data_IF_182308792013
#
_entry.id   IF_182308792013
#
_cell.length_a   1.000
_cell.length_b   1.000
_cell.length_c   1.000
_cell.angle_alpha   90.00
_cell.angle_beta   90.00
_cell.angle_gamma   90.00
#
_symmetry.space_group_name_H-M   'P 1'
#
loop_
_entity.id
_entity.type
_entity.pdbx_description
1 polymer ?
#
# COMPACT_ATOMS: atom_id res chain seq x y z
N UNK A 1 16.65 41.64 4.50
CA UNK A 1 17.03 40.87 5.07
C UNK A 1 15.47 40.25 6.20
N UNK A 2 15.03 39.27 5.53
CA UNK A 2 14.00 38.66 6.21
C UNK A 2 14.28 37.31 5.74
N UNK A 3 14.45 36.50 7.16
CA UNK A 3 14.97 35.11 7.14
C UNK A 3 13.37 34.36 7.20
N UNK A 4 12.70 34.21 6.30
CA UNK A 4 11.92 33.82 6.62
C UNK A 4 12.02 32.01 7.68
N UNK A 5 12.05 32.43 8.78
CA UNK A 5 11.76 30.93 9.79
C UNK A 5 11.15 30.45 9.16
N UNK A 6 11.10 28.77 8.09
CA UNK A 6 10.20 28.21 8.22
C UNK A 6 10.50 26.97 9.04
N UNK A 7 9.13 27.37 10.14
CA UNK A 7 8.99 26.41 11.54
C UNK A 7 8.66 25.18 10.72
N UNK A 8 9.75 24.02 10.60
CA UNK A 8 8.92 22.71 10.60
C UNK A 8 7.88 22.18 11.46
N UNK A 9 6.91 21.94 10.75
CA UNK A 9 5.34 21.45 11.13
C UNK A 9 5.93 20.43 11.75
N UNK A 10 5.70 20.63 13.31
CA UNK A 10 6.08 19.51 14.39
C UNK A 10 5.33 18.49 14.07
N UNK A 11 3.96 18.05 13.73
CA UNK A 11 3.40 16.98 13.21
C UNK A 11 4.24 16.51 12.30
N UNK A 12 4.15 17.25 11.19
CA UNK A 12 5.51 16.36 10.29
C UNK A 12 6.45 15.54 10.45
N UNK A 13 7.53 16.47 11.66
CA UNK A 13 8.59 15.84 12.11
C UNK A 13 8.28 14.40 12.68
N UNK A 14 7.50 14.70 13.53
CA UNK A 14 6.81 13.29 14.74
C UNK A 14 6.11 12.44 13.98
N UNK A 15 5.94 12.55 12.20
CA UNK A 15 5.55 11.38 11.50
C UNK A 15 6.91 10.88 10.97
N UNK A 16 7.51 11.39 10.69
CA UNK A 16 8.85 11.28 10.00
C UNK A 16 9.71 10.31 11.28
N UNK A 17 9.25 10.79 12.32
CA UNK A 17 10.17 9.78 13.55
C UNK A 17 9.76 8.80 13.62
N UNK A 18 8.63 8.64 13.51
CA UNK A 18 7.50 7.44 13.89
C UNK A 18 7.62 6.60 12.61
N UNK A 19 7.69 6.81 10.99
CA UNK A 19 7.77 5.88 10.42
C UNK A 19 9.76 5.20 10.06
N UNK A 20 10.63 6.23 10.54
CA UNK A 20 11.41 5.93 11.15
C UNK A 20 12.31 4.75 11.93
N UNK A 21 11.15 5.04 13.19
CA UNK A 21 11.35 4.27 14.36
C UNK A 21 10.86 2.81 13.92
N UNK A 22 9.64 2.61 13.61
CA UNK A 22 9.17 1.45 12.70
C UNK A 22 10.22 0.72 11.46
N UNK A 23 10.92 1.22 10.51
CA UNK A 23 11.43 1.21 9.26
C UNK A 23 12.93 0.28 10.23
N UNK A 24 13.17 1.11 11.57
CA UNK A 24 14.83 0.64 12.61
C UNK A 24 14.15 -0.37 13.52
N UNK A 25 13.20 -1.06 14.14
CA UNK A 25 12.85 -2.28 14.56
C UNK A 25 13.12 -3.46 14.46
N UNK A 26 13.08 -4.07 15.79
CA UNK A 26 13.45 -5.54 15.43
C UNK A 26 11.64 -6.10 14.72
N UNK A 27 10.77 -5.07 15.15
CA UNK A 27 9.45 -5.75 14.76
C UNK A 27 9.21 -6.43 12.97
N UNK A 28 10.12 -4.77 12.51
CA UNK A 28 10.52 -4.58 11.23
C UNK A 28 11.40 -5.58 10.44
N UNK A 29 12.36 -5.81 10.97
CA UNK A 29 13.32 -6.88 11.02
C UNK A 29 12.35 -8.56 10.84
N UNK A 30 11.92 -8.61 11.17
CA UNK A 30 11.27 -9.90 11.85
C UNK A 30 9.88 -10.36 10.64
N UNK A 31 9.34 -8.79 10.36
CA UNK A 31 8.28 -8.91 9.22
C UNK A 31 8.69 -8.63 8.03
N UNK A 32 10.14 -8.53 7.55
CA UNK A 32 10.68 -8.29 6.34
C UNK A 32 11.44 -9.80 6.16
N UNK A 33 11.77 -10.82 6.97
CA UNK A 33 12.46 -11.70 6.97
C UNK A 33 11.46 -13.02 6.62
N UNK A 34 10.32 -12.47 7.17
CA UNK A 34 9.00 -13.80 6.98
C UNK A 34 8.41 -13.17 5.35
N UNK A 35 8.51 -12.06 5.57
CA UNK A 35 7.66 -11.65 3.89
C UNK A 35 8.92 -12.14 2.63
N UNK A 36 10.23 -12.40 2.61
CA UNK A 36 11.64 -12.70 1.60
C UNK A 36 11.31 -13.94 1.93
N UNK A 37 10.88 -14.91 2.82
CA UNK A 37 11.53 -16.46 2.97
C UNK A 37 9.93 -16.96 2.45
N UNK A 38 8.56 -15.86 2.90
CA UNK A 38 7.33 -16.53 2.03
C UNK A 38 7.28 -15.93 0.44
N UNK A 39 7.87 -15.12 0.16
CA UNK A 39 8.20 -14.93 -1.56
C UNK A 39 9.39 -16.21 -2.02
N UNK A 40 10.04 -16.48 -1.59
CA UNK A 40 10.97 -17.64 -1.93
C UNK A 40 10.55 -18.71 -1.37
N UNK A 41 9.55 -18.86 -0.57
CA UNK A 41 8.64 -20.38 -0.73
C UNK A 41 7.75 -20.40 -1.45
N UNK A 42 7.04 -19.54 -2.05
CA UNK A 42 6.03 -19.59 -2.90
C UNK A 42 6.42 -19.37 -4.10
N UNK A 43 7.92 -19.38 -4.74
CA UNK A 43 8.42 -19.19 -5.83
C UNK A 43 9.24 -20.60 -6.11
N UNK A 44 9.71 -21.36 -5.19
CA UNK A 44 10.12 -22.86 -5.72
C UNK A 44 8.85 -23.67 -5.49
N UNK A 45 7.65 -23.28 -4.84
CA UNK A 45 6.59 -24.11 -5.20
C UNK A 45 6.13 -24.15 -6.13
N UNK A 46 5.67 -22.98 -6.65
CA UNK A 46 4.86 -22.62 -8.16
C UNK A 46 6.60 -23.24 -9.49
N UNK A 47 7.54 -23.04 -8.99
CA UNK A 47 7.93 -23.22 -10.64
C UNK A 47 8.68 -24.73 -9.71
N UNK A 48 8.44 -25.71 -9.25
CA UNK A 48 8.70 -27.03 -8.56
C UNK A 48 7.15 -27.37 -8.57
N UNK A 49 7.23 -28.09 -7.47
CA UNK A 49 5.99 -29.08 -6.60
C UNK A 49 4.88 -28.96 -7.23
N UNK A 50 4.27 -27.42 -7.34
CA UNK A 50 3.27 -26.90 -7.89
C UNK A 50 2.91 -27.48 -9.12
N UNK A 51 3.72 -27.15 -9.98
CA UNK A 51 3.60 -27.61 -11.65
C UNK A 51 3.24 -29.30 -11.63
N UNK A 52 3.74 -30.07 -10.62
CA UNK A 52 2.96 -31.60 -10.38
C UNK A 52 1.89 -31.57 -10.36
N UNK A 53 1.36 -30.63 -8.92
CA UNK A 53 0.10 -30.49 -8.77
C UNK A 53 -0.55 -30.03 -9.33
N UNK A 54 -0.40 -28.79 -10.53
CA UNK A 54 -1.36 -28.58 -10.90
C UNK A 54 -2.10 -29.53 -12.63
N UNK A 55 -1.12 -30.38 -12.91
CA UNK A 55 -1.28 -31.49 -13.65
C UNK A 55 -2.05 -32.40 -13.12
N UNK A 56 -2.58 -32.50 -11.98
CA UNK A 56 -3.33 -33.81 -11.50
C UNK A 56 -4.54 -33.58 -11.33
N UNK A 57 -5.05 -32.09 -11.17
CA UNK A 57 -6.02 -31.50 -11.24
C UNK A 57 -6.85 -31.67 -12.17
N UNK A 58 -8.50 -31.71 -12.72
CA UNK A 58 -9.30 -31.81 -13.70
C UNK A 58 -8.89 -29.72 -14.34
N UNK A 59 -9.17 -29.49 -15.05
CA UNK A 59 -9.27 -27.91 -16.54
C UNK A 59 -9.46 -27.67 -15.12
N UNK A 60 -11.22 -27.38 -14.72
CA UNK A 60 -11.63 -26.66 -13.64
C UNK A 60 -11.04 -26.17 -12.76
N UNK A 61 -10.57 -27.28 -12.05
CA UNK A 61 -9.70 -26.69 -10.79
C UNK A 61 -7.83 -26.31 -11.09
N UNK A 62 -7.74 -26.70 -12.08
CA UNK A 62 -6.38 -26.22 -13.01
C UNK A 62 -6.40 -24.90 -12.71
N UNK A 63 -7.42 -24.44 -13.65
CA UNK A 63 -8.06 -22.90 -13.38
C UNK A 63 -7.99 -22.30 -12.66
N UNK A 64 -8.50 -22.62 -11.24
CA UNK A 64 -8.89 -22.16 -9.84
C UNK A 64 -6.97 -22.21 -9.13
N UNK A 65 -6.67 -23.14 -9.53
CA UNK A 65 -5.14 -23.13 -9.14
C UNK A 65 -4.34 -22.41 -9.75
N UNK A 66 -4.24 -22.14 -10.91
CA UNK A 66 -3.77 -21.04 -11.48
C UNK A 66 -4.08 -19.13 -10.82
N UNK A 67 -5.28 -19.42 -10.66
CA UNK A 67 -6.03 -17.88 -10.42
C UNK A 67 -5.36 -17.69 -8.92
N UNK A 68 -5.25 -18.64 -8.13
CA UNK A 68 -5.02 -18.36 -6.52
C UNK A 68 -3.35 -18.48 -6.43
N UNK A 69 -2.54 -19.29 -7.91
CA UNK A 69 -1.22 -19.21 -7.43
C UNK A 69 -0.73 -17.14 -8.17
N UNK A 70 -1.64 -16.93 -9.05
CA UNK A 70 -1.75 -14.85 -8.96
C UNK A 70 -1.69 -14.45 -8.15
N UNK A 71 -2.66 -15.01 -7.11
CA UNK A 71 -3.24 -14.20 -6.31
C UNK A 71 -1.98 -13.90 -5.40
N UNK A 72 -1.64 -15.08 -5.03
CA UNK A 72 -0.15 -15.34 -4.12
C UNK A 72 0.92 -14.53 -4.26
N UNK A 73 1.18 -14.85 -6.05
CA UNK A 73 2.02 -14.27 -6.15
C UNK A 73 1.97 -12.50 -6.41
N UNK A 74 0.92 -11.65 -6.58
CA UNK A 74 0.14 -10.38 -6.66
C UNK A 74 0.18 -10.14 -5.20
N UNK A 75 0.04 -10.34 -4.13
CA UNK A 75 0.07 -10.00 -2.53
C UNK A 75 1.08 -10.21 -2.47
N UNK A 76 1.85 -11.23 -2.45
CA UNK A 76 3.84 -11.38 -2.27
C UNK A 76 4.73 -9.98 -2.73
N UNK A 77 4.40 -10.05 -3.79
CA UNK A 77 5.03 -8.92 -4.95
C UNK A 77 4.74 -8.05 -4.21
N UNK A 78 3.23 -7.23 -3.81
CA UNK A 78 3.43 -5.77 -3.05
C UNK A 78 3.63 -6.01 -1.81
N UNK A 79 3.57 -6.55 -1.04
CA UNK A 79 4.04 -6.64 0.16
C UNK A 79 5.71 -6.57 0.11
N UNK A 80 6.30 -7.08 -0.92
CA UNK A 80 7.86 -7.66 -0.68
C UNK A 80 8.19 -5.86 -1.03
N UNK A 81 7.76 -5.36 -1.98
CA UNK A 81 8.21 -3.87 -2.42
C UNK A 81 7.66 -3.17 -1.88
N UNK A 82 6.75 -2.81 -0.58
CA UNK A 82 6.59 -2.01 0.72
C UNK A 82 7.34 -1.96 1.62
N UNK A 83 8.46 -3.35 1.36
CA UNK A 83 8.76 -4.24 2.65
C UNK A 83 10.23 -3.31 2.29
N UNK A 84 10.58 -3.04 0.68
CA UNK A 84 12.11 -2.98 0.48
C UNK A 84 12.16 -1.48 0.62
N UNK A 85 10.99 -0.67 0.14
CA UNK A 85 11.12 0.56 0.56
C UNK A 85 10.87 1.33 1.84
N UNK A 86 10.33 0.46 2.88
CA UNK A 86 10.65 0.68 3.99
C UNK A 86 12.43 0.84 4.68
N UNK A 87 12.58 -0.14 4.06
CA UNK A 87 14.03 -0.76 4.83
C UNK A 87 15.19 0.32 3.38
N UNK A 88 15.10 0.61 2.18
CA UNK A 88 15.62 2.14 1.76
C UNK A 88 15.26 3.60 2.66
N UNK A 89 14.20 3.43 3.14
CA UNK A 89 13.77 4.51 4.53
C UNK A 89 15.17 4.17 5.39
N UNK A 90 15.43 2.93 6.37
CA UNK A 90 16.27 2.54 7.30
C UNK A 90 17.75 3.08 6.82
N UNK A 91 17.97 2.93 5.60
CA UNK A 91 19.23 2.86 5.17
C UNK A 91 19.90 4.44 4.58
N UNK A 92 18.52 4.94 4.66
CA UNK A 92 18.61 6.43 4.25
C UNK A 92 18.62 6.94 2.98
N UNK A 93 18.62 5.57 1.76
CA UNK A 93 18.25 5.74 0.45
C UNK A 93 17.26 6.00 -0.05
N UNK A 94 15.98 5.93 0.59
CA UNK A 94 15.03 6.66 0.33
C UNK A 94 14.82 7.79 1.77
N UNK A 95 13.85 8.88 1.20
CA UNK A 95 13.16 9.89 2.13
C UNK A 95 11.88 9.45 2.85
N UNK A 96 11.86 9.63 3.82
CA UNK A 96 10.51 9.27 4.96
C UNK A 96 9.26 9.52 3.40
N UNK A 97 9.23 11.12 3.10
CA UNK A 97 8.20 11.78 2.35
C UNK A 97 8.15 10.94 1.41
N UNK A 98 9.04 10.37 0.25
CA UNK A 98 9.00 9.85 -0.81
C UNK A 98 8.79 8.55 -1.00
N UNK A 99 8.64 7.65 0.14
CA UNK A 99 8.47 6.54 0.62
C UNK A 99 6.82 6.45 1.21
N UNK A 100 6.08 7.87 1.63
CA UNK A 100 4.93 8.16 1.57
C UNK A 100 4.20 8.32 0.22
N UNK A 101 4.63 8.51 -1.07
CA UNK A 101 4.02 8.85 -2.28
C UNK A 101 3.48 7.45 -2.75
N UNK A 102 2.10 7.92 -3.06
CA UNK A 102 0.81 7.08 -3.56
C UNK A 102 1.28 5.83 -4.36
N UNK A 103 2.17 6.05 -5.20
CA UNK A 103 2.45 5.04 -5.85
C UNK A 103 3.38 3.69 -5.03
N UNK A 104 3.79 4.00 -4.10
CA UNK A 104 4.38 2.69 -2.87
C UNK A 104 3.56 2.50 -1.68
N UNK A 105 1.97 3.14 -1.81
CA UNK A 105 1.44 2.94 -0.62
C UNK A 105 0.82 1.35 -1.33
N UNK A 106 0.18 0.47 -0.73
CA UNK A 106 -0.61 -1.14 -0.66
C UNK A 106 -2.25 -0.26 -1.32
N UNK A 107 -2.66 -1.17 -2.06
CA UNK A 107 -4.19 -0.89 -2.45
C UNK A 107 -4.74 -2.25 -1.63
N UNK A 108 -6.08 -1.85 -1.25
CA UNK A 108 -6.74 -2.74 -0.53
C UNK A 108 -7.11 -4.23 -1.36
N UNK A 109 -6.70 -5.13 -1.10
CA UNK A 109 -7.19 -6.28 -1.88
C UNK A 109 -8.22 -6.54 -1.96
N UNK A 110 -8.97 -7.13 -3.20
CA UNK A 110 -10.65 -7.59 -3.28
C UNK A 110 -10.97 -8.84 -2.55
N UNK A 111 -12.06 -8.73 -1.82
CA UNK A 111 -12.51 -9.82 -1.30
C UNK A 111 -12.16 -11.33 -1.68
N UNK A 112 -12.17 -11.96 -0.67
CA UNK A 112 -11.13 -13.59 -1.54
C UNK A 112 -12.45 -14.18 -1.85
N UNK A 113 -12.13 -15.10 -3.29
CA UNK A 113 -12.89 -15.87 -3.71
C UNK A 113 -13.62 -17.10 -2.59
N UNK A 114 -14.41 -17.54 -2.86
CA UNK A 114 -14.66 -18.56 -2.03
C UNK A 114 -13.90 -20.06 -3.18
N UNK A 115 -12.74 -20.82 -2.47
CA UNK A 115 -12.55 -21.61 -3.11
C UNK A 115 -12.64 -23.17 -1.59
N UNK A 116 -12.83 -24.30 -2.76
CA UNK A 116 -13.18 -25.74 -2.27
C UNK A 116 -11.97 -25.94 -1.59
N UNK A 117 -11.27 -25.77 -0.50
CA UNK A 117 -9.96 -26.11 -0.14
C UNK A 117 -9.70 -27.92 -0.20
N UNK A 118 -10.94 -28.55 0.46
CA UNK A 118 -10.97 -30.10 0.22
C UNK A 118 -10.11 -30.46 -0.88
N UNK A 119 -10.35 -30.03 -2.36
CA UNK A 119 -9.80 -30.85 -3.62
C UNK A 119 -8.54 -29.47 -4.26
N UNK A 120 -8.10 -29.06 -3.32
CA UNK A 120 -6.70 -28.28 -3.57
C UNK A 120 -5.86 -28.46 -2.89
N UNK A 121 -4.37 -28.37 -3.40
CA UNK A 121 -2.94 -28.74 -3.16
C UNK A 121 -3.18 -28.28 -1.73
N UNK A 122 -2.53 -28.78 -0.66
CA UNK A 122 -2.89 -27.98 0.77
C UNK A 122 -1.38 -27.30 0.74
N UNK A 123 -0.12 -27.25 0.11
CA UNK A 123 0.92 -26.82 0.30
C UNK A 123 0.08 -24.85 -0.52
N UNK A 124 -0.37 -25.13 -1.60
CA UNK A 124 -1.08 -23.73 -2.05
C UNK A 124 -1.83 -23.23 -0.80
N UNK A 125 -2.67 -23.75 -0.34
CA UNK A 125 -3.57 -23.22 0.51
C UNK A 125 -2.72 -22.56 1.67
N UNK A 126 -1.62 -23.15 1.86
CA UNK A 126 -1.16 -22.97 2.95
C UNK A 126 -0.10 -21.39 2.79
N UNK A 127 0.17 -21.84 1.55
CA UNK A 127 0.42 -20.30 0.65
C UNK A 127 -0.55 -19.16 0.83
N UNK A 128 -1.95 -19.69 0.34
CA UNK A 128 -2.78 -18.73 0.03
C UNK A 128 -3.11 -18.25 1.40
N UNK A 129 -3.04 -18.82 2.76
CA UNK A 129 -3.81 -17.99 3.77
C UNK A 129 -1.98 -17.29 4.49
N UNK A 130 -0.88 -17.38 4.36
CA UNK A 130 0.01 -17.14 4.72
C UNK A 130 0.55 -15.94 4.11
N UNK A 131 -0.22 -15.49 2.52
CA UNK A 131 0.79 -14.58 2.00
C UNK A 131 -0.45 -13.59 2.38
N UNK A 132 -2.02 -13.70 2.27
CA UNK A 132 -2.86 -13.20 2.88
C UNK A 132 -2.45 -12.37 4.18
N UNK A 133 -2.58 -13.24 5.59
CA UNK A 133 -2.00 -13.03 6.63
C UNK A 133 -0.77 -11.79 6.98
N UNK A 134 0.30 -11.99 5.95
CA UNK A 134 1.23 -11.34 6.03
C UNK A 134 0.88 -9.81 5.48
N UNK A 135 -0.02 -9.68 4.00
CA UNK A 135 -0.61 -8.86 3.21
C UNK A 135 -0.96 -7.98 4.58
N UNK A 136 -1.94 -8.58 5.17
CA UNK A 136 -3.55 -7.54 6.10
C UNK A 136 -2.28 -6.97 7.30
N UNK A 137 -1.41 -7.67 7.29
CA UNK A 137 -0.43 -6.77 8.55
C UNK A 137 0.77 -6.00 7.96
N UNK A 138 1.01 -6.13 6.77
CA UNK A 138 1.73 -5.18 5.86
C UNK A 138 0.37 -3.96 5.55
N UNK A 139 -0.35 -4.38 5.26
CA UNK A 139 -1.69 -3.01 4.85
C UNK A 139 -1.83 -2.20 6.48
N UNK A 140 -2.19 -2.86 7.53
CA UNK A 140 -2.04 -2.38 8.51
C UNK A 140 -1.55 -1.17 8.87
N UNK A 141 -0.13 -1.96 9.08
CA UNK A 141 0.84 -0.90 9.17
C UNK A 141 1.38 0.07 7.99
N UNK A 142 1.25 0.05 6.58
CA UNK A 142 0.71 1.28 6.02
C UNK A 142 -0.10 2.13 6.10
N UNK A 143 -1.29 1.69 6.24
CA UNK A 143 -2.24 2.63 7.02
C UNK A 143 -1.74 3.46 8.09
N UNK A 144 -1.27 2.47 9.00
CA UNK A 144 -1.09 3.56 10.31
C UNK A 144 0.05 4.32 10.25
N UNK A 145 1.21 4.16 9.36
CA UNK A 145 2.09 5.09 9.20
C UNK A 145 1.67 5.93 8.69
N UNK A 146 1.09 6.03 7.55
CA UNK A 146 1.02 6.66 6.32
C UNK A 146 -0.14 6.99 6.15
N UNK A 147 -1.62 6.99 6.99
CA UNK A 147 -2.70 8.03 7.05
C UNK A 147 -2.85 9.35 7.26
N UNK A 148 -1.80 9.48 8.34
CA UNK A 148 -1.58 10.76 8.57
C UNK A 148 -0.42 11.40 7.99
N UNK A 149 -0.15 11.05 6.93
CA UNK A 149 0.90 11.92 6.20
C UNK A 149 0.44 13.67 6.24
N UNK A 150 1.21 14.27 7.24
CA UNK A 150 0.54 16.01 6.26
C UNK A 150 1.07 16.12 5.46
N UNK A 151 -0.12 16.39 4.57
CA UNK A 151 0.31 16.71 3.29
C UNK A 151 0.44 17.95 3.24
N UNK A 152 2.06 17.89 2.28
CA UNK A 152 2.57 19.27 1.64
C UNK A 152 0.80 20.47 1.99
N UNK A 153 1.57 21.20 2.90
CA UNK A 153 0.16 22.45 2.65
C UNK A 153 0.52 22.88 1.46
N UNK A 154 -0.45 22.18 0.53
CA UNK A 154 -0.28 22.64 -0.84
C UNK A 154 -2.07 23.00 -0.46
N UNK A 155 -1.19 24.63 -0.36
CA UNK A 155 -2.18 26.23 -0.35
C UNK A 155 -3.55 25.60 -0.96
N UNK A 156 -4.33 24.65 0.17
CA UNK A 156 -5.93 25.14 0.50
C UNK A 156 -6.47 26.16 -0.06
N UNK A 157 -5.74 27.14 0.53
CA UNK A 157 -6.03 28.83 0.29
C UNK A 157 -6.15 28.67 -1.59
N UNK A 158 -5.28 28.35 -2.19
CA UNK A 158 -5.08 28.51 -3.53
C UNK A 158 -6.33 27.72 -3.82
N UNK A 159 -6.56 26.52 -4.08
CA UNK A 159 -7.86 25.75 -4.37
C UNK A 159 -8.91 26.13 -3.34
N UNK A 160 -9.24 26.75 -2.88
CA UNK A 160 -10.10 27.54 -2.22
C UNK A 160 -10.09 28.82 -2.89
N UNK A 161 -9.38 29.47 -3.61
CA UNK A 161 -9.48 30.97 -4.42
C UNK A 161 -9.46 30.42 -6.09
N UNK A 162 -9.20 29.56 -6.21
CA UNK A 162 -9.23 28.89 -7.75
C UNK A 162 -10.84 28.52 -7.96
N UNK A 163 -11.06 27.94 -6.90
CA UNK A 163 -13.06 27.50 -6.71
C UNK A 163 -13.69 28.82 -6.51
N UNK A 164 -13.15 29.64 -6.09
CA UNK A 164 -14.21 30.87 -6.19
C UNK A 164 -13.96 31.90 -7.06
N UNK A 165 -12.71 31.69 -7.94
CA UNK A 165 -12.49 32.31 -9.06
C UNK A 165 -13.52 31.66 -10.35
N UNK A 166 -13.40 30.43 -10.54
CA UNK A 166 -14.09 29.38 -11.30
C UNK A 166 -15.71 29.84 -10.81
N UNK A 167 -16.14 30.14 -9.71
CA UNK A 167 -17.67 30.26 -9.70
C UNK A 167 -18.00 31.65 -9.40
N UNK A 168 -16.51 32.59 -9.71
CA UNK A 168 -16.93 33.74 -10.74
C UNK A 168 -17.26 34.26 -11.68
N UNK A 169 -16.21 33.33 -12.49
CA UNK A 169 -16.51 33.99 -13.80
C UNK A 169 -17.33 32.34 -14.45
N UNK A 170 -17.84 31.55 -14.24
CA UNK A 170 -18.93 30.58 -14.05
C UNK A 170 -20.18 31.61 -14.28
N UNK A 171 -20.38 32.89 -13.46
CA UNK A 171 -21.29 33.73 -14.02
C UNK A 171 -22.82 32.96 -12.80
N UNK A 172 -22.37 32.40 -11.67
CA UNK A 172 -23.79 31.98 -10.85
C UNK A 172 -23.58 32.74 -10.17
N UNK A 173 -22.74 34.29 -9.99
CA UNK A 173 -23.63 35.07 -8.46
C UNK A 173 -23.44 36.47 -9.47
N UNK A 174 -24.44 36.64 -9.60
CA UNK A 174 -25.22 38.40 -10.22
C UNK A 174 -25.57 38.61 -8.70
N UNK A 175 -24.42 39.76 -7.89
CA UNK A 175 -24.78 40.73 -7.11
C UNK A 175 -25.65 41.56 -7.02
N UNK A 176 -26.61 42.11 -8.17
CA UNK A 176 -27.36 42.86 -8.45
C UNK A 176 -28.57 42.58 -8.69
N UNK A 177 -28.65 41.14 -8.61
CA UNK A 177 -30.18 40.09 -9.11
C UNK A 177 -31.14 40.72 -7.70
N UNK A 178 -30.13 40.84 -6.22
CA UNK A 178 -31.28 41.31 -5.33
C UNK A 178 -31.97 42.71 -5.55
N UNK A 179 -31.13 43.38 -5.87
CA UNK A 179 -32.23 44.92 -6.02
C UNK A 179 -32.72 45.11 -7.52
N UNK A 180 -33.48 44.21 -8.21
CA UNK A 180 -33.91 44.40 -9.12
C UNK A 180 -35.41 43.85 -8.89
N UNK A 181 -36.26 44.23 -7.73
CA UNK A 181 -37.39 44.09 -7.43
C UNK A 181 -38.19 44.93 -6.84
#
# INVERSE_FOLDING_TARGET
MRDAMYSADPAREEWKQRVSEFAGSELFDRLFKEGMGLVEEAASYLDGPGRVDSRKLNRELALVFAAESMEVTTRLMQAASWLVVQRAVREKDMKVEEAGDEKYRLARTGEPHPVDRSVMPAQLMSLVDRSRALYERVWRFDTTLYSETPQPAENNVMKQIDRLRQAAEGGAFDPLSVWRR
#
